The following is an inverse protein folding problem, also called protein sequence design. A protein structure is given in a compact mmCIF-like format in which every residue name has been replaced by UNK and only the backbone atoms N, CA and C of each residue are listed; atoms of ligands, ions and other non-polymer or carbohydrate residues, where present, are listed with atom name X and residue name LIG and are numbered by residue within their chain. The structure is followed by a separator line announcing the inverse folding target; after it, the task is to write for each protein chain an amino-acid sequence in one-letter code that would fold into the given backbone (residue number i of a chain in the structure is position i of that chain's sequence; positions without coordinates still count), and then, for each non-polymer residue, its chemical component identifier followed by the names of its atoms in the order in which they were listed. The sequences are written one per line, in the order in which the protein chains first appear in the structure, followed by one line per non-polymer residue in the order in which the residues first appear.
data_IF_709696502464
#
_entry.id   IF_709696502464
#
_cell.length_a   1.000
_cell.length_b   1.000
_cell.length_c   1.000
_cell.angle_alpha   90.00
_cell.angle_beta   90.00
_cell.angle_gamma   90.00
#
_symmetry.space_group_name_H-M   'P 1'
#
loop_
_entity.id
_entity.type
_entity.pdbx_description
1 polymer ?
#
# COMPACT_ATOMS: atom_id res chain seq x y z
N UNK A 1 -16.38 -1.30 6.63
CA UNK A 1 -15.31 -0.21 7.27
C UNK A 1 -15.56 1.13 7.16
N UNK A 2 -15.47 2.01 7.44
CA UNK A 2 -15.91 3.53 7.31
C UNK A 2 -15.02 4.33 6.79
N UNK A 3 -14.81 5.03 5.79
CA UNK A 3 -13.73 5.69 6.00
C UNK A 3 -13.69 6.52 7.02
N UNK A 4 -12.37 6.46 8.30
CA UNK A 4 -12.26 6.93 9.72
C UNK A 4 -11.69 8.64 9.23
N UNK A 5 -11.70 9.84 9.60
CA UNK A 5 -11.48 10.95 9.36
C UNK A 5 -10.11 10.92 9.63
N UNK A 6 -9.11 10.20 10.11
CA UNK A 6 -7.77 10.05 10.75
C UNK A 6 -6.95 9.05 10.26
N UNK A 7 -7.44 8.25 9.35
CA UNK A 7 -6.81 7.36 8.54
C UNK A 7 -7.53 6.81 7.81
N UNK A 8 -6.79 5.85 6.65
CA UNK A 8 -6.93 5.34 5.76
C UNK A 8 -6.48 3.56 5.48
N UNK A 9 -7.17 2.75 4.93
CA UNK A 9 -6.20 1.44 4.97
C UNK A 9 -5.49 1.33 3.03
N UNK A 10 -4.26 1.12 3.32
CA UNK A 10 -3.11 1.24 1.99
C UNK A 10 -3.40 -0.60 1.75
N UNK A 11 -3.72 -0.93 0.19
CA UNK A 11 -4.13 -2.09 -0.09
C UNK A 11 -2.47 -2.23 -0.95
N UNK A 12 -2.19 -3.32 -1.37
CA UNK A 12 -1.80 -3.46 -2.55
C UNK A 12 -1.85 -5.31 -2.95
N UNK A 13 -1.68 -6.26 -3.84
CA UNK A 13 -1.62 -7.28 -3.76
C UNK A 13 -0.30 -7.40 -4.97
N UNK A 14 0.59 -8.54 -4.85
CA UNK A 14 2.00 -8.52 -5.57
C UNK A 14 1.76 -9.21 -6.30
N UNK A 15 1.43 -9.24 -7.65
CA UNK A 15 1.84 -10.59 -8.80
C UNK A 15 2.03 -10.56 -10.08
N UNK A 16 3.45 -10.65 -9.83
CA UNK A 16 4.32 -9.94 -11.07
C UNK A 16 3.80 -11.09 -12.46
N UNK A 17 3.23 -11.96 -12.88
CA UNK A 17 2.24 -12.73 -13.31
C UNK A 17 0.91 -12.77 -12.64
N UNK A 18 -0.15 -11.98 -12.54
CA UNK A 18 -1.51 -12.52 -13.00
C UNK A 18 -2.44 -13.21 -13.64
N UNK A 19 -1.54 -13.71 -14.49
CA UNK A 19 -2.34 -14.82 -15.25
C UNK A 19 -1.64 -15.94 -15.09
N UNK A 20 -1.02 -16.27 -13.91
CA UNK A 20 0.11 -17.62 -13.82
C UNK A 20 -1.01 -18.52 -13.85
N UNK A 21 -1.16 -19.27 -14.19
CA UNK A 21 -2.22 -20.75 -13.97
C UNK A 21 -1.65 -21.23 -13.07
N UNK A 22 -0.84 -20.97 -11.62
CA UNK A 22 -0.56 -21.36 -10.56
C UNK A 22 -1.48 -20.99 -9.74
N UNK A 23 -1.93 -19.78 -9.94
CA UNK A 23 -2.71 -18.94 -8.96
C UNK A 23 -2.32 -18.12 -7.67
N UNK A 24 -1.53 -18.11 -7.90
CA UNK A 24 -0.12 -17.46 -7.26
C UNK A 24 0.37 -16.11 -7.62
N UNK A 25 0.26 -15.89 -9.12
CA UNK A 25 0.47 -15.00 -9.68
C UNK A 25 2.26 -14.49 -10.03
N UNK A 26 2.91 -15.60 -10.49
CA UNK A 26 4.54 -16.07 -10.90
C UNK A 26 4.76 -16.05 -9.55
N UNK A 27 4.17 -16.50 -7.66
CA UNK A 27 5.66 -15.99 -6.92
C UNK A 27 6.38 -17.25 -6.32
N UNK A 28 7.25 -17.91 -5.90
CA UNK A 28 7.91 -18.06 -4.84
C UNK A 28 6.94 -18.24 -3.76
N UNK A 29 6.99 -19.45 -2.87
CA UNK A 29 6.16 -19.80 -1.29
C UNK A 29 6.80 -18.55 -0.13
N UNK A 30 7.50 -17.37 -0.77
CA UNK A 30 8.05 -16.41 0.31
C UNK A 30 7.49 -15.69 0.89
N UNK A 31 7.70 -14.98 2.00
CA UNK A 31 7.38 -14.09 2.65
C UNK A 31 8.14 -13.02 2.11
N UNK A 32 7.17 -11.56 1.38
CA UNK A 32 7.74 -10.44 0.66
C UNK A 32 7.93 -9.26 2.19
N UNK A 33 9.30 -8.38 2.08
CA UNK A 33 8.73 -7.63 2.91
C UNK A 33 8.56 -6.23 1.97
N UNK A 34 7.21 -5.56 1.96
CA UNK A 34 7.15 -4.62 1.13
C UNK A 34 6.99 -3.03 2.17
N UNK A 35 7.86 -1.73 1.53
CA UNK A 35 7.70 -0.70 2.25
C UNK A 35 6.31 0.18 1.71
N UNK A 36 5.93 0.47 2.66
CA UNK A 36 4.79 1.82 1.71
C UNK A 36 5.41 3.03 2.16
N UNK A 37 4.63 4.24 1.66
CA UNK A 37 4.82 5.60 1.90
C UNK A 37 3.64 6.44 1.58
N UNK A 38 3.91 7.45 2.43
CA UNK A 38 2.11 8.31 2.09
C UNK A 38 2.87 9.90 2.24
N UNK A 39 2.12 10.84 0.73
CA UNK A 39 2.57 11.91 1.04
C UNK A 39 1.46 12.97 0.43
N UNK A 40 2.08 14.20 0.74
CA UNK A 40 0.93 15.41 0.48
C UNK A 40 0.93 15.55 -1.12
N UNK A 41 1.86 15.06 -1.57
CA UNK A 41 2.31 15.29 -2.93
C UNK A 41 2.67 14.59 -3.89
N UNK A 42 2.40 13.72 -5.14
CA UNK A 42 2.33 12.90 -6.13
C UNK A 42 4.08 12.59 -5.81
N UNK A 43 4.78 13.62 -6.13
CA UNK A 43 6.27 12.99 -6.12
C UNK A 43 7.21 12.98 -5.11
N UNK A 44 6.40 12.87 -3.74
CA UNK A 44 6.88 12.33 -2.58
C UNK A 44 7.60 13.29 -1.98
N UNK A 45 7.66 14.89 -1.99
CA UNK A 45 8.76 15.61 -1.76
C UNK A 45 8.32 15.32 -0.01
N UNK A 46 7.30 15.41 -0.01
CA UNK A 46 6.29 15.41 1.50
C UNK A 46 6.15 14.24 1.90
N UNK A 47 7.07 13.01 2.34
CA UNK A 47 5.98 12.23 3.27
C UNK A 47 6.19 12.58 4.22
N UNK A 48 4.61 11.76 4.75
CA UNK A 48 3.84 12.05 5.95
C UNK A 48 3.85 10.86 7.04
N UNK A 49 3.87 9.77 5.66
CA UNK A 49 3.82 8.40 6.43
C UNK A 49 4.88 7.58 6.24
N UNK A 50 5.37 6.43 6.58
CA UNK A 50 5.74 5.60 5.87
C UNK A 50 5.85 3.91 6.67
N UNK A 51 5.83 2.80 6.24
CA UNK A 51 6.23 1.96 7.24
C UNK A 51 6.34 0.75 6.50
N UNK A 52 6.00 -0.41 6.95
CA UNK A 52 6.60 -1.92 6.59
C UNK A 52 6.06 -2.92 6.82
N UNK A 53 5.39 -3.87 5.28
CA UNK A 53 4.38 -4.76 5.77
C UNK A 53 4.76 -5.80 5.06
N UNK A 54 4.72 -7.32 5.90
CA UNK A 54 5.36 -8.57 5.25
C UNK A 54 4.13 -9.08 4.05
N UNK A 55 4.13 -9.02 2.82
CA UNK A 55 3.05 -9.83 1.83
C UNK A 55 3.16 -11.38 2.30
N UNK A 56 2.86 -11.91 3.11
CA UNK A 56 2.84 -13.76 3.22
C UNK A 56 2.04 -14.24 1.97
N UNK A 57 2.80 -15.75 1.52
CA UNK A 57 2.03 -16.20 0.82
C UNK A 57 0.74 -16.62 0.96
N UNK A 58 0.27 -17.07 2.40
CA UNK A 58 -1.26 -17.56 2.91
C UNK A 58 -2.02 -16.36 2.59
N UNK A 59 -1.65 -14.88 2.43
CA UNK A 59 -2.21 -14.11 2.34
C UNK A 59 -2.78 -13.53 1.12
N UNK A 60 -2.30 -14.57 -0.10
CA UNK A 60 -2.24 -14.33 -1.80
C UNK A 60 -1.21 -13.23 -1.65
N UNK A 61 -0.15 -13.07 -0.98
CA UNK A 61 0.98 -11.73 -0.79
C UNK A 61 0.49 -10.26 -0.79
N UNK A 62 -1.00 -10.27 -0.83
CA UNK A 62 -1.56 -8.83 -0.34
C UNK A 62 -0.89 -8.62 1.19
N UNK A 63 -1.01 -7.29 0.78
CA UNK A 63 -0.30 -6.03 2.41
C UNK A 63 -2.10 -5.15 2.45
N UNK A 64 -2.01 -5.26 3.67
CA UNK A 64 -2.77 -3.60 4.24
C UNK A 64 -2.19 -3.38 5.36
N UNK A 65 -1.72 -2.44 4.78
CA UNK A 65 -1.05 -0.94 5.79
C UNK A 65 -2.54 -0.07 6.19
N UNK A 66 -2.45 0.12 7.55
CA UNK A 66 -3.34 0.84 8.26
C UNK A 66 -2.46 2.00 8.39
N UNK A 67 -2.71 3.07 7.97
CA UNK A 67 -2.41 4.13 8.34
C UNK A 67 -3.35 5.65 8.83
N UNK A 68 -2.58 6.00 10.44
CA UNK A 68 -3.30 6.71 11.22
C UNK A 68 -2.74 7.65 11.26
N UNK A 69 -3.40 9.23 11.92
CA UNK A 69 -3.06 10.43 12.51
C UNK A 69 -2.98 11.41 11.64
N UNK A 70 -4.00 11.32 10.34
CA UNK A 70 -3.92 11.92 9.25
C UNK A 70 -5.31 13.33 9.67
N UNK A 71 -4.65 14.46 8.59
CA UNK A 71 -5.70 15.48 9.05
C UNK A 71 -6.71 15.01 8.12
N UNK A 72 -8.29 14.96 8.62
CA UNK A 72 -9.38 15.17 8.07
C UNK A 72 -9.40 15.74 7.11
N UNK A 73 -10.80 15.50 5.47
CA UNK A 73 -10.88 16.26 4.22
C UNK A 73 -9.67 16.04 3.46
N UNK A 74 -8.42 16.07 3.77
CA UNK A 74 -7.16 16.05 2.91
C UNK A 74 -6.88 14.80 2.09
N UNK A 75 -6.24 15.02 0.80
CA UNK A 75 -6.06 14.13 -0.37
C UNK A 75 -4.47 13.92 -0.11
N UNK A 76 -3.80 12.44 -0.17
CA UNK A 76 -3.05 12.19 0.60
C UNK A 76 -2.61 10.84 -0.88
N UNK A 77 -1.29 11.30 -1.20
CA UNK A 77 -0.45 10.19 -2.31
C UNK A 77 0.12 9.03 -1.52
N UNK A 78 0.21 7.80 -2.40
CA UNK A 78 0.30 6.74 -1.51
C UNK A 78 1.56 5.51 -2.95
N UNK A 79 2.53 4.42 -2.04
CA UNK A 79 2.88 4.61 -2.88
C UNK A 79 3.77 2.94 -2.35
N UNK A 80 3.84 1.56 -2.95
CA UNK A 80 4.56 0.67 -2.32
C UNK A 80 5.80 0.15 -2.97
N UNK A 81 6.68 -0.17 -2.29
CA UNK A 81 7.84 -0.42 -3.02
C UNK A 81 8.77 -2.13 -2.31
N UNK A 82 9.19 -2.87 -3.40
CA UNK A 82 9.55 -4.03 -2.82
C UNK A 82 10.88 -4.49 -4.15
N UNK A 83 12.18 -4.27 -2.90
CA UNK A 83 13.25 -4.36 -3.49
C UNK A 83 13.65 -3.70 -4.27
N UNK A 84 13.75 -3.67 -5.63
CA UNK A 84 14.13 -2.63 -6.79
C UNK A 84 12.78 -2.04 -7.64
N UNK A 85 11.23 -2.60 -7.16
CA UNK A 85 10.43 -2.41 -7.44
C UNK A 85 9.55 -1.07 -7.07
N UNK A 86 9.14 -0.11 -7.69
CA UNK A 86 7.98 1.08 -7.04
C UNK A 86 6.55 0.63 -7.50
N UNK A 87 5.44 0.53 -6.93
CA UNK A 87 3.95 0.48 -7.63
C UNK A 87 3.62 1.92 -7.98
N UNK A 88 3.14 1.96 -9.61
CA UNK A 88 2.12 3.33 -9.43
C UNK A 88 1.69 4.17 -8.44
N UNK A 89 1.78 5.43 -8.19
CA UNK A 89 1.20 6.24 -7.51
C UNK A 89 -0.51 6.34 -7.18
N UNK A 90 -0.87 5.42 -5.67
CA UNK A 90 -2.41 5.87 -5.60
C UNK A 90 -2.61 7.42 -5.11
N UNK A 91 -3.96 7.35 -4.84
CA UNK A 91 -4.73 8.29 -4.21
C UNK A 91 -5.43 8.16 -3.61
N UNK A 92 -5.26 8.91 -2.11
CA UNK A 92 -6.68 8.90 -1.38
C UNK A 92 -6.90 10.39 -0.68
N UNK A 93 -8.64 9.97 0.10
CA UNK A 93 -8.80 11.05 0.78
C UNK A 93 -9.24 10.89 2.17
N UNK A 94 -9.13 11.57 3.15
CA UNK A 94 -9.54 11.20 4.38
C UNK A 94 -10.88 11.74 4.51
N UNK A 95 -11.75 11.12 5.13
CA UNK A 95 -13.03 12.02 5.42
C UNK A 95 -13.28 12.97 6.16
N UNK A 96 -14.39 13.74 5.79
CA UNK A 96 -14.12 14.58 6.86
C UNK A 96 -14.58 14.85 8.22
N UNK A 97 -14.59 15.25 9.69
CA UNK A 97 -14.93 14.90 10.37
C UNK A 97 -16.46 14.82 11.03
#
# INVERSE_FOLDING_TARGET
MHPLPDGVVLWTRLAPDPTAGDGFGGRMDRSIRVEWEMAEDEKFNKVVRHGTEVAMSELAHSVHAEVYDLKPGREYYYRFKTGNEISPVGRTKTAHA
#
